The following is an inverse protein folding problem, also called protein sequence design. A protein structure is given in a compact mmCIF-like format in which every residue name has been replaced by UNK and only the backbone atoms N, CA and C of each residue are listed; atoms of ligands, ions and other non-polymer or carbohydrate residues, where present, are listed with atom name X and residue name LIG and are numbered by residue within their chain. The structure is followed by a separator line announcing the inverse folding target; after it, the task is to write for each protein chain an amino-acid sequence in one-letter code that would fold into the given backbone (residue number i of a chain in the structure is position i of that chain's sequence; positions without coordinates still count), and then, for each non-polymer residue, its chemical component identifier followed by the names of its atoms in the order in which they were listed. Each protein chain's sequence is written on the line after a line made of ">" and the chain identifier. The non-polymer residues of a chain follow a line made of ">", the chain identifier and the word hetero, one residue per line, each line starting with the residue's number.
data_IF_749172366722
#
_entry.id   IF_749172366722
#
_cell.length_a   1.000
_cell.length_b   1.000
_cell.length_c   1.000
_cell.angle_alpha   90.00
_cell.angle_beta   90.00
_cell.angle_gamma   90.00
#
_symmetry.space_group_name_H-M   'P 1'
#
loop_
_entity.id
_entity.type
_entity.pdbx_description
1 polymer ?
#
# COMPACT_ATOMS: atom_id res chain seq x y z
N UNK A 1 -62.05 28.99 -43.77
CA UNK A 1 -61.52 28.59 -44.89
C UNK A 1 -60.01 28.31 -43.70
N UNK A 2 -59.27 27.13 -43.98
CA UNK A 2 -58.72 26.23 -42.85
C UNK A 2 -56.98 26.87 -43.06
N UNK A 3 -56.67 27.01 -41.68
CA UNK A 3 -55.58 26.61 -41.37
C UNK A 3 -55.07 25.49 -40.36
N UNK A 4 -54.65 24.59 -41.36
CA UNK A 4 -53.97 23.16 -40.47
C UNK A 4 -52.31 23.31 -40.64
N UNK A 5 -52.21 23.66 -39.02
CA UNK A 5 -50.67 23.45 -38.83
C UNK A 5 -50.07 22.08 -38.80
N UNK A 6 -49.51 21.85 -39.28
CA UNK A 6 -48.88 20.24 -39.47
C UNK A 6 -48.12 20.27 -37.95
N UNK A 7 -48.45 19.22 -36.96
CA UNK A 7 -47.84 18.92 -35.97
C UNK A 7 -46.89 18.31 -36.28
N UNK A 8 -45.37 18.42 -36.49
CA UNK A 8 -44.50 17.70 -36.61
C UNK A 8 -43.93 17.19 -35.27
N UNK A 9 -44.65 15.57 -35.22
CA UNK A 9 -44.62 15.14 -33.71
C UNK A 9 -43.32 14.66 -34.06
N UNK A 10 -42.07 15.12 -33.28
CA UNK A 10 -40.91 14.97 -32.62
C UNK A 10 -40.97 14.03 -32.14
N UNK A 11 -40.98 13.01 -32.44
CA UNK A 11 -40.52 11.44 -31.21
C UNK A 11 -38.91 11.60 -30.62
N UNK A 12 -39.14 12.32 -29.32
CA UNK A 12 -37.79 11.94 -28.38
C UNK A 12 -37.84 10.33 -28.15
N UNK A 13 -36.41 10.41 -28.71
CA UNK A 13 -36.23 9.00 -28.63
C UNK A 13 -35.24 8.93 -26.86
N UNK A 14 -36.69 8.68 -25.95
CA UNK A 14 -36.13 8.42 -24.59
C UNK A 14 -35.43 7.58 -24.65
N UNK A 15 -34.30 7.76 -24.68
CA UNK A 15 -32.98 6.87 -24.22
C UNK A 15 -33.13 6.01 -23.33
N UNK A 16 -33.60 4.53 -23.44
CA UNK A 16 -33.57 3.69 -22.58
C UNK A 16 -33.08 3.38 -20.76
N UNK A 17 -33.50 3.30 -20.11
CA UNK A 17 -33.11 3.41 -18.42
C UNK A 17 -31.53 3.15 -19.00
N UNK A 18 -30.76 3.79 -18.84
CA UNK A 18 -28.92 3.73 -18.06
C UNK A 18 -29.10 2.96 -17.32
N UNK A 19 -28.91 1.59 -17.46
CA UNK A 19 -28.52 0.12 -16.50
C UNK A 19 -27.95 1.01 -15.32
N UNK A 20 -28.71 1.66 -14.53
CA UNK A 20 -28.31 2.04 -13.26
C UNK A 20 -27.61 0.89 -12.01
N UNK A 21 -26.50 0.76 -12.25
CA UNK A 21 -25.42 -0.42 -11.78
C UNK A 21 -25.66 -0.32 -10.38
N UNK A 22 -26.29 -1.64 -10.11
CA UNK A 22 -26.46 -1.34 -8.42
C UNK A 22 -25.19 -1.43 -7.77
N UNK A 23 -25.15 -0.36 -6.74
CA UNK A 23 -24.16 -0.45 -5.97
C UNK A 23 -23.14 -1.80 -5.47
N UNK A 24 -23.82 -2.81 -5.34
CA UNK A 24 -22.88 -4.04 -5.58
C UNK A 24 -21.92 -4.21 -6.98
N UNK A 25 -22.66 -4.80 -7.63
CA UNK A 25 -22.12 -4.45 -9.33
C UNK A 25 -20.79 -3.48 -9.32
N UNK A 26 -21.24 -1.83 -8.86
CA UNK A 26 -20.26 -1.20 -9.28
C UNK A 26 -18.68 -1.19 -8.16
N UNK A 27 -19.15 -1.94 -6.91
CA UNK A 27 -18.34 -2.42 -5.74
C UNK A 27 -17.12 -3.75 -6.58
N UNK A 28 -18.29 -4.62 -7.10
CA UNK A 28 -17.35 -5.69 -7.98
C UNK A 28 -16.44 -5.67 -9.08
N UNK A 29 -16.73 -4.80 -9.48
CA UNK A 29 -16.04 -3.92 -11.11
C UNK A 29 -14.86 -3.48 -10.15
N UNK A 30 -15.04 -2.77 -9.59
CA UNK A 30 -14.09 -1.59 -8.85
C UNK A 30 -12.84 -2.64 -7.84
N UNK A 31 -13.42 -4.09 -7.42
CA UNK A 31 -12.34 -4.95 -6.88
C UNK A 31 -11.53 -5.25 -7.90
N UNK A 32 -12.23 -5.66 -8.83
CA UNK A 32 -11.55 -6.24 -10.33
C UNK A 32 -10.76 -5.35 -11.09
N UNK A 33 -10.88 -3.96 -10.91
CA UNK A 33 -9.97 -3.27 -11.53
C UNK A 33 -8.66 -3.47 -10.75
N UNK A 34 -9.29 -2.95 -8.73
CA UNK A 34 -7.92 -3.25 -8.06
C UNK A 34 -6.83 -4.60 -7.99
N UNK A 35 -7.52 -5.69 -7.98
CA UNK A 35 -7.31 -7.21 -8.38
C UNK A 35 -6.56 -6.92 -9.32
N UNK A 36 -6.52 -6.82 -10.78
CA UNK A 36 -5.60 -6.82 -11.86
C UNK A 36 -4.65 -5.27 -11.84
N UNK A 37 -4.64 -3.81 -11.27
CA UNK A 37 -3.91 -3.12 -11.08
C UNK A 37 -2.80 -3.80 -10.03
N UNK A 38 -3.39 -4.05 -8.72
CA UNK A 38 -2.17 -5.24 -7.77
C UNK A 38 -1.06 -5.79 -8.29
N UNK A 39 -1.78 -7.10 -8.93
CA UNK A 39 -1.21 -7.82 -9.48
C UNK A 39 0.19 -7.43 -11.05
N UNK A 40 -0.50 -6.79 -11.73
CA UNK A 40 0.39 -5.74 -12.46
C UNK A 40 1.50 -4.92 -11.99
N UNK A 41 1.34 -4.39 -10.69
CA UNK A 41 2.36 -3.63 -10.03
C UNK A 41 3.31 -4.72 -9.06
N UNK A 42 2.56 -5.62 -8.75
CA UNK A 42 3.71 -6.90 -7.47
C UNK A 42 4.43 -7.86 -8.60
N UNK A 43 3.95 -7.89 -9.97
CA UNK A 43 4.75 -8.21 -10.97
C UNK A 43 5.85 -7.34 -11.20
N UNK A 44 5.20 -5.83 -11.88
CA UNK A 44 6.40 -5.33 -12.11
C UNK A 44 7.42 -4.91 -10.92
N UNK A 45 6.98 -4.70 -9.76
CA UNK A 45 8.09 -4.38 -8.53
C UNK A 45 9.04 -5.81 -8.32
N UNK A 46 8.69 -6.92 -8.36
CA UNK A 46 9.82 -8.02 -8.02
C UNK A 46 10.81 -8.23 -9.58
N UNK A 47 9.90 -8.05 -10.92
CA UNK A 47 10.49 -8.66 -12.20
C UNK A 47 11.87 -7.11 -12.22
N UNK A 48 11.76 -5.97 -11.98
CA UNK A 48 12.51 -4.80 -12.34
C UNK A 48 13.51 -5.18 -10.96
N UNK A 49 13.20 -6.10 -9.81
CA UNK A 49 14.18 -6.20 -8.87
C UNK A 49 15.18 -7.00 -9.18
N UNK A 50 14.68 -8.20 -9.71
CA UNK A 50 15.33 -9.36 -10.39
C UNK A 50 16.21 -9.09 -11.65
N UNK A 51 15.47 -8.67 -12.54
CA UNK A 51 15.96 -8.14 -13.96
C UNK A 51 17.31 -7.11 -13.90
N UNK A 52 17.17 -6.11 -12.64
CA UNK A 52 18.46 -5.45 -12.69
C UNK A 52 19.33 -6.32 -12.22
N UNK A 53 19.90 -7.31 -11.67
CA UNK A 53 21.02 -8.20 -11.90
C UNK A 53 21.69 -8.48 -12.80
N UNK A 54 20.20 -9.29 -13.57
CA UNK A 54 20.40 -9.75 -15.06
C UNK A 54 21.11 -8.96 -16.04
N UNK A 55 20.73 -7.33 -15.57
CA UNK A 55 21.16 -6.29 -17.00
C UNK A 55 22.67 -5.65 -16.09
N UNK A 56 23.17 -6.65 -14.98
CA UNK A 56 24.44 -5.70 -14.63
C UNK A 56 24.40 -4.76 -13.42
N UNK A 57 23.51 -4.48 -13.21
CA UNK A 57 22.97 -3.21 -11.90
C UNK A 57 23.61 -3.75 -10.97
N UNK A 58 24.51 -2.94 -10.12
CA UNK A 58 25.67 -3.07 -8.89
C UNK A 58 24.03 -3.43 -8.21
N UNK A 59 24.10 -3.90 -6.98
CA UNK A 59 22.96 -4.51 -6.14
C UNK A 59 22.50 -2.73 -5.38
N UNK A 60 23.52 -1.74 -5.14
CA UNK A 60 23.41 -0.38 -4.88
C UNK A 60 23.05 0.28 -5.73
N UNK A 61 23.08 0.06 -7.25
CA UNK A 61 22.15 1.13 -8.02
C UNK A 61 20.64 0.26 -8.12
N UNK A 62 20.58 -0.91 -8.35
CA UNK A 62 19.29 -1.36 -7.82
C UNK A 62 18.68 -1.11 -7.04
N UNK A 63 19.29 -1.23 -5.90
CA UNK A 63 18.49 -0.59 -4.50
C UNK A 63 17.99 0.98 -4.89
N UNK A 64 18.96 2.05 -5.37
CA UNK A 64 18.17 3.19 -5.79
C UNK A 64 16.95 3.06 -6.61
N UNK A 65 17.13 2.08 -7.91
CA UNK A 65 15.86 1.89 -8.85
C UNK A 65 14.88 1.40 -8.04
N UNK A 66 15.23 0.70 -7.27
CA UNK A 66 13.66 0.52 -6.16
C UNK A 66 13.48 1.45 -5.28
N UNK A 67 14.12 2.06 -4.57
CA UNK A 67 13.55 3.66 -3.75
C UNK A 67 13.15 4.33 -4.39
N UNK A 68 13.22 4.75 -5.54
CA UNK A 68 12.96 5.70 -6.61
C UNK A 68 11.53 5.75 -6.94
N UNK A 69 10.74 4.50 -6.87
CA UNK A 69 9.13 4.18 -6.64
C UNK A 69 8.18 4.73 -5.07
N UNK A 70 9.33 4.80 -4.28
CA UNK A 70 8.57 5.37 -2.63
C UNK A 70 8.59 6.82 -3.16
N UNK A 71 10.15 7.33 -3.74
CA UNK A 71 10.02 8.90 -4.03
C UNK A 71 8.54 9.18 -4.70
N UNK A 72 8.50 8.42 -5.62
CA UNK A 72 7.50 8.83 -6.28
C UNK A 72 6.16 8.53 -5.69
N UNK A 73 6.18 7.63 -5.23
CA UNK A 73 4.89 7.66 -4.28
C UNK A 73 4.41 8.64 -3.37
N UNK A 74 5.11 8.79 -2.39
CA UNK A 74 5.56 10.10 -1.51
C UNK A 74 4.87 11.65 -2.10
N UNK A 75 5.50 11.75 -3.35
CA UNK A 75 5.05 12.74 -4.01
C UNK A 75 3.76 12.78 -4.48
N UNK A 76 3.65 11.41 -5.18
CA UNK A 76 2.02 10.99 -5.87
C UNK A 76 0.78 11.57 -5.24
N UNK A 77 1.22 11.25 -4.08
CA UNK A 77 0.29 11.17 -2.37
C UNK A 77 -0.03 12.73 -2.21
N UNK A 78 0.80 13.72 -2.96
CA UNK A 78 0.28 15.57 -2.22
C UNK A 78 -0.38 16.24 -3.52
N UNK A 79 -0.33 14.99 -4.47
CA UNK A 79 -0.67 15.84 -5.56
C UNK A 79 -2.61 15.20 -6.18
N UNK A 80 -2.41 14.27 -5.85
CA UNK A 80 -3.26 13.07 -6.13
C UNK A 80 -4.67 13.69 -5.93
N UNK A 81 -4.87 14.31 -4.51
CA UNK A 81 -6.29 14.80 -4.06
C UNK A 81 -6.53 16.31 -4.55
N UNK A 82 -5.50 16.65 -5.58
CA UNK A 82 -5.58 18.22 -5.71
C UNK A 82 -6.07 17.78 -7.47
N UNK A 83 -5.83 16.70 -7.67
CA UNK A 83 -5.75 16.10 -9.22
C UNK A 83 -7.01 15.78 -9.62
N UNK A 84 -7.55 14.86 -8.52
CA UNK A 84 -9.01 14.13 -8.38
C UNK A 84 -9.77 15.76 -8.57
N UNK A 85 -9.89 16.11 -7.53
CA UNK A 85 -10.75 17.76 -7.15
C UNK A 85 -11.14 18.61 -8.37
N UNK A 86 -9.99 18.54 -9.56
CA UNK A 86 -9.92 19.43 -10.61
C UNK A 86 -10.10 18.02 -12.08
N UNK A 87 -10.31 17.06 -12.03
CA UNK A 87 -9.82 16.59 -13.39
C UNK A 87 -11.76 15.26 -13.04
N UNK A 88 -11.85 15.05 -11.82
CA UNK A 88 -12.51 14.05 -11.33
C UNK A 88 -11.82 12.55 -11.51
N UNK A 89 -12.42 11.65 -10.54
CA UNK A 89 -11.61 10.47 -10.34
C UNK A 89 -11.66 9.24 -11.19
N UNK A 90 -12.61 9.04 -12.00
CA UNK A 90 -12.73 8.24 -13.86
C UNK A 90 -11.03 8.90 -14.70
N UNK A 91 -11.08 10.28 -14.91
CA UNK A 91 -10.13 10.64 -15.69
C UNK A 91 -8.93 10.16 -15.53
N UNK A 92 -8.76 10.32 -13.80
CA UNK A 92 -7.20 10.81 -12.84
C UNK A 92 -7.17 9.33 -12.98
N UNK A 93 -8.05 8.23 -12.57
CA UNK A 93 -7.63 6.47 -13.10
C UNK A 93 -7.33 6.05 -14.02
N UNK A 94 -7.93 6.56 -15.28
CA UNK A 94 -7.57 6.43 -16.85
C UNK A 94 -6.47 7.05 -16.98
N UNK A 95 -6.11 8.04 -16.79
CA UNK A 95 -4.59 8.83 -16.79
C UNK A 95 -3.45 8.30 -15.96
N UNK A 96 -3.51 7.85 -14.47
CA UNK A 96 -2.71 7.51 -14.13
C UNK A 96 -2.24 5.85 -14.32
N UNK A 97 -3.30 5.00 -14.92
CA UNK A 97 -3.15 3.65 -15.10
C UNK A 97 -2.45 3.79 -16.65
N UNK A 98 -3.14 4.22 -17.36
CA UNK A 98 -2.38 4.73 -18.65
C UNK A 98 -0.49 4.72 -18.56
N UNK A 99 -0.25 5.83 -17.83
CA UNK A 99 0.62 6.18 -17.51
C UNK A 99 1.93 5.20 -16.79
N UNK A 100 1.10 4.71 -15.69
CA UNK A 100 1.79 3.45 -15.04
C UNK A 100 2.00 2.57 -16.00
N UNK A 101 1.13 2.27 -16.99
CA UNK A 101 0.95 1.22 -17.77
C UNK A 101 2.37 1.53 -18.91
N UNK A 102 2.34 2.58 -19.54
CA UNK A 102 3.30 3.09 -20.55
C UNK A 102 5.03 2.91 -19.58
N UNK A 103 4.77 3.19 -18.23
CA UNK A 103 6.31 3.40 -17.69
C UNK A 103 6.73 1.94 -17.32
N UNK A 104 5.71 0.86 -17.54
CA UNK A 104 6.28 -0.40 -17.34
C UNK A 104 6.58 -0.75 -18.62
N UNK A 105 6.40 -0.66 -20.40
CA UNK A 105 6.88 -0.60 -21.28
C UNK A 105 8.19 0.14 -21.86
N UNK A 106 8.22 1.14 -21.19
CA UNK A 106 9.72 1.93 -21.30
C UNK A 106 10.77 1.47 -20.42
N UNK A 107 10.59 0.82 -19.37
CA UNK A 107 11.95 -0.01 -18.99
C UNK A 107 12.13 -1.55 -19.83
N UNK A 108 11.03 -1.93 -20.43
CA UNK A 108 11.59 -3.06 -21.43
C UNK A 108 12.05 -2.20 -22.59
N UNK A 109 11.58 -1.25 -22.94
CA UNK A 109 12.75 -0.47 -24.13
C UNK A 109 14.20 0.19 -23.72
N UNK A 110 13.89 0.35 -22.72
CA UNK A 110 15.59 0.93 -22.21
C UNK A 110 15.97 0.46 -20.98
N UNK A 111 16.90 -0.38 -21.06
CA UNK A 111 18.12 -0.85 -20.06
C UNK A 111 18.96 -0.17 -19.91
N UNK A 112 18.65 1.52 -19.13
CA UNK A 112 19.65 1.87 -18.46
C UNK A 112 18.96 2.16 -16.79
N UNK A 113 19.76 2.57 -15.98
CA UNK A 113 19.55 2.67 -14.84
C UNK A 113 18.85 3.88 -14.60
N UNK A 114 18.68 5.16 -15.24
CA UNK A 114 18.41 6.33 -15.06
C UNK A 114 17.27 6.42 -15.50
N UNK A 115 16.27 5.70 -16.58
CA UNK A 115 15.55 5.47 -17.24
C UNK A 115 14.90 4.75 -16.18
N UNK A 116 15.09 4.14 -15.88
CA UNK A 116 14.27 2.63 -14.96
C UNK A 116 14.19 3.41 -13.76
N UNK A 117 14.67 4.28 -12.76
CA UNK A 117 14.98 5.16 -11.53
C UNK A 117 13.50 6.13 -12.04
N UNK A 118 13.59 7.16 -13.42
CA UNK A 118 12.77 7.68 -13.47
C UNK A 118 11.40 6.66 -13.74
N UNK A 119 11.24 5.74 -14.42
CA UNK A 119 9.95 5.41 -14.72
C UNK A 119 9.21 4.89 -13.56
N UNK A 120 10.41 4.07 -12.29
CA UNK A 120 10.35 3.83 -10.91
C UNK A 120 9.53 4.94 -10.19
N UNK A 121 9.86 5.90 -10.46
CA UNK A 121 9.50 7.18 -9.70
C UNK A 121 8.18 7.56 -10.38
N UNK A 122 8.28 7.35 -11.67
CA UNK A 122 6.56 7.96 -12.57
C UNK A 122 5.34 6.66 -12.33
N UNK A 123 6.02 5.16 -11.97
CA UNK A 123 5.20 3.95 -11.24
C UNK A 123 4.42 4.59 -9.92
N UNK A 124 5.66 5.12 -9.15
CA UNK A 124 5.39 5.17 -7.31
C UNK A 124 4.27 6.36 -7.42
N UNK A 125 4.41 7.36 -8.39
CA UNK A 125 3.55 8.66 -8.28
C UNK A 125 2.27 8.10 -8.94
N UNK A 126 1.99 7.30 -9.77
CA UNK A 126 0.50 7.05 -10.17
C UNK A 126 0.00 5.96 -9.08
N UNK A 127 0.62 5.33 -8.72
CA UNK A 127 -0.31 3.89 -7.84
C UNK A 127 -0.12 4.83 -6.54
N UNK A 128 0.33 6.15 -5.86
CA UNK A 128 -0.36 6.55 -4.98
C UNK A 128 -1.28 7.31 -5.64
N UNK A 129 -1.57 8.07 -6.68
CA UNK A 129 -3.05 8.52 -7.19
C UNK A 129 -4.50 7.49 -7.15
N UNK A 130 -3.57 6.85 -7.81
CA UNK A 130 -4.56 5.04 -8.07
C UNK A 130 -5.28 4.82 -6.84
N UNK A 131 -4.44 4.53 -5.72
CA UNK A 131 -4.90 4.38 -4.05
C UNK A 131 -5.36 5.09 -3.44
N UNK A 132 -5.41 6.45 -3.56
CA UNK A 132 -6.45 7.46 -3.15
C UNK A 132 -7.79 7.76 -4.14
N UNK A 133 -7.70 6.91 -5.42
CA UNK A 133 -8.74 7.31 -6.22
C UNK A 133 -9.71 6.01 -5.60
N UNK A 134 -9.06 5.21 -5.74
CA UNK A 134 -9.27 3.73 -5.58
C UNK A 134 -10.36 3.57 -3.68
N UNK A 135 -9.54 4.42 -2.73
CA UNK A 135 -10.16 4.40 -1.86
C UNK A 135 -11.90 6.00 -1.53
N UNK A 136 -11.14 6.86 -2.27
CA UNK A 136 -12.11 7.46 -2.43
C UNK A 136 -13.67 6.76 -2.79
N UNK A 137 -13.45 6.27 -3.72
CA UNK A 137 -14.59 5.42 -4.37
C UNK A 137 -14.84 4.49 -3.49
N UNK A 138 -14.32 3.44 -2.60
CA UNK A 138 -14.75 2.63 -1.60
C UNK A 138 -15.96 3.45 -0.57
N UNK A 139 -14.84 4.58 -0.57
CA UNK A 139 -15.98 5.26 0.34
C UNK A 139 -17.53 6.02 0.27
N UNK A 140 -17.24 6.23 -0.85
CA UNK A 140 -18.73 6.77 -1.33
C UNK A 140 -19.72 5.63 -1.91
N UNK A 141 -18.88 4.33 -1.82
CA UNK A 141 -20.06 3.20 -2.09
C UNK A 141 -20.53 2.39 -0.45
N UNK A 142 -19.72 3.39 0.26
CA UNK A 142 -19.74 2.71 1.99
C UNK A 142 -21.05 3.03 2.08
N UNK A 143 -21.82 2.75 2.95
CA UNK A 143 -22.62 2.58 4.24
C UNK A 143 -21.92 2.04 5.33
N UNK A 144 -22.67 3.13 6.37
CA UNK A 144 -22.46 2.66 8.00
C UNK A 144 -22.33 1.11 7.97
N UNK A 145 -23.31 0.25 8.17
CA UNK A 145 -23.61 -0.76 8.21
C UNK A 145 -22.50 -1.99 6.90
N UNK A 146 -22.28 -1.48 5.62
CA UNK A 146 -21.40 -2.11 4.79
C UNK A 146 -19.41 -1.76 5.08
N UNK A 147 -19.53 -0.54 5.67
CA UNK A 147 -17.87 0.09 5.44
C UNK A 147 -17.16 -1.00 5.92
N UNK A 148 -16.95 -1.93 6.85
CA UNK A 148 -16.05 -3.11 7.68
C UNK A 148 -16.24 -3.63 6.56
N UNK A 149 -17.09 -4.41 5.85
CA UNK A 149 -17.08 -5.48 5.48
C UNK A 149 -16.35 -5.56 3.98
N UNK A 150 -16.62 -4.24 3.39
CA UNK A 150 -15.85 -3.15 2.09
C UNK A 150 -14.96 -3.39 2.38
N UNK A 151 -14.05 -2.88 3.37
CA UNK A 151 -12.46 -2.60 3.77
C UNK A 151 -12.12 -3.88 4.02
N UNK A 152 -12.58 -4.82 4.83
CA UNK A 152 -11.77 -5.75 4.61
C UNK A 152 -11.61 -6.76 3.17
N UNK A 153 -12.16 -6.64 2.53
CA UNK A 153 -12.52 -6.93 0.84
C UNK A 153 -11.39 -6.64 0.24
N UNK A 154 -11.14 -5.07 0.23
CA UNK A 154 -10.16 -4.09 -0.74
C UNK A 154 -8.86 -4.68 0.49
N UNK A 155 -8.62 -4.98 1.57
CA UNK A 155 -7.17 -5.55 1.79
C UNK A 155 -7.04 -6.89 1.01
N UNK A 156 -7.88 -7.97 1.08
CA UNK A 156 -7.62 -8.98 0.71
C UNK A 156 -7.69 -8.80 -0.94
N UNK A 157 -8.40 -8.30 -1.82
CA UNK A 157 -8.19 -7.93 -3.00
C UNK A 157 -6.28 -7.00 -3.64
N UNK A 158 -6.07 -6.02 -2.50
CA UNK A 158 -4.93 -5.44 -2.54
C UNK A 158 -4.07 -6.52 -2.19
N UNK A 159 -4.06 -7.14 -0.97
CA UNK A 159 -3.32 -7.62 -0.92
C UNK A 159 -2.83 -9.11 -1.81
N UNK A 160 -4.49 -9.60 -2.15
CA UNK A 160 -4.43 -11.06 -2.96
C UNK A 160 -3.14 -10.27 -3.99
N UNK A 161 -4.06 -9.30 -5.33
CA UNK A 161 -3.57 -9.36 -5.87
C UNK A 161 -1.83 -9.00 -6.30
N UNK A 162 -1.29 -7.88 -4.88
CA UNK A 162 0.27 -7.96 -4.78
C UNK A 162 1.00 -9.70 -5.07
N UNK A 163 0.06 -10.47 -3.91
CA UNK A 163 0.68 -11.85 -4.06
C UNK A 163 0.27 -12.45 -5.20
N UNK A 164 -0.82 -12.53 -5.77
CA UNK A 164 -0.54 -13.06 -7.39
C UNK A 164 0.17 -12.75 -8.34
N UNK A 165 0.31 -11.32 -8.38
CA UNK A 165 1.30 -10.55 -9.37
C UNK A 165 2.78 -11.10 -8.93
N UNK A 166 3.34 -11.58 -7.71
CA UNK A 166 4.66 -12.36 -7.41
C UNK A 166 5.08 -13.96 -8.13
N UNK A 167 3.85 -14.85 -8.10
CA UNK A 167 3.52 -15.74 -8.53
C UNK A 167 3.41 -15.48 -10.24
N UNK A 168 3.30 -14.55 -11.26
CA UNK A 168 3.68 -14.39 -12.39
C UNK A 168 5.09 -14.22 -12.91
N UNK A 169 5.79 -14.10 -11.81
CA UNK A 169 7.12 -14.44 -12.45
C UNK A 169 7.73 -15.34 -13.01
N UNK A 170 6.99 -16.56 -12.47
CA UNK A 170 6.81 -17.69 -12.73
C UNK A 170 6.40 -18.29 -14.27
N UNK A 171 5.59 -17.00 -15.09
CA UNK A 171 4.67 -17.54 -16.11
C UNK A 171 5.77 -17.25 -17.52
N UNK A 172 6.82 -16.52 -17.49
CA UNK A 172 7.73 -16.41 -18.38
C UNK A 172 8.66 -16.43 -17.90
N UNK A 173 10.04 -16.19 -18.54
CA UNK A 173 11.40 -16.02 -18.82
C UNK A 173 11.73 -14.33 -18.10
N UNK A 174 12.51 -14.18 -17.03
CA UNK A 174 12.53 -12.38 -16.39
C UNK A 174 13.42 -11.97 -17.33
N UNK A 175 14.07 -12.47 -17.73
CA UNK A 175 14.72 -11.87 -19.14
C UNK A 175 14.72 -11.42 -20.04
N UNK A 176 13.31 -11.94 -20.49
CA UNK A 176 12.38 -11.52 -21.60
C UNK A 176 11.47 -10.35 -21.27
N UNK A 177 11.00 -9.62 -22.81
CA UNK A 177 10.16 -8.67 -22.35
C UNK A 177 8.59 -9.12 -22.16
N UNK A 178 8.12 -10.14 -22.09
CA UNK A 178 6.86 -10.82 -21.69
C UNK A 178 6.47 -10.31 -20.61
N UNK A 179 7.26 -10.67 -19.27
CA UNK A 179 6.82 -10.02 -18.26
C UNK A 179 6.14 -8.58 -18.07
N UNK A 180 7.31 -7.87 -18.46
CA UNK A 180 6.89 -6.46 -18.65
C UNK A 180 5.73 -6.55 -19.53
N UNK A 181 5.50 -7.35 -20.76
CA UNK A 181 3.95 -6.92 -21.73
C UNK A 181 3.06 -7.75 -20.68
N UNK A 182 3.27 -8.48 -19.55
CA UNK A 182 1.73 -8.90 -19.27
C UNK A 182 1.52 -7.55 -17.69
N UNK A 183 2.62 -6.97 -17.19
CA UNK A 183 2.37 -6.05 -15.64
C UNK A 183 1.37 -4.97 -16.94
N UNK A 184 1.79 -4.32 -17.70
CA UNK A 184 1.64 -3.24 -18.84
C UNK A 184 0.16 -3.99 -19.13
N UNK A 185 0.09 -4.92 -19.37
CA UNK A 185 -1.55 -5.32 -19.85
C UNK A 185 -2.44 -5.52 -18.38
N UNK A 186 -2.11 -5.72 -17.45
CA UNK A 186 -2.76 -6.51 -16.17
C UNK A 186 -3.15 -4.73 -15.81
N UNK A 187 -2.11 -3.98 -15.79
CA UNK A 187 -2.30 -2.38 -15.48
C UNK A 187 -3.35 -1.53 -16.28
N UNK A 188 -3.04 -1.91 -17.90
CA UNK A 188 -4.54 -1.43 -18.64
C UNK A 188 -5.47 -1.98 -18.20
N UNK A 189 -5.75 -3.58 -18.50
CA UNK A 189 -6.88 -3.68 -17.92
C UNK A 189 -7.48 -3.28 -16.56
N UNK A 190 -6.94 -3.16 -15.74
CA UNK A 190 -7.26 -2.38 -14.38
C UNK A 190 -8.47 -1.60 -14.85
N UNK A 191 -8.23 -0.60 -16.04
CA UNK A 191 -9.40 0.58 -16.35
C UNK A 191 -10.47 0.15 -17.01
N UNK A 192 -10.80 -1.45 -17.35
CA UNK A 192 -12.02 -1.66 -18.40
C UNK A 192 -13.11 -1.67 -17.32
N UNK A 193 -13.20 -2.16 -16.20
CA UNK A 193 -14.36 -2.79 -15.12
C UNK A 193 -14.80 -1.49 -14.50
N UNK A 194 -13.87 -0.70 -14.03
CA UNK A 194 -13.79 0.74 -13.08
C UNK A 194 -14.34 1.23 -14.16
N UNK A 195 -13.95 2.04 -15.68
CA UNK A 195 -14.25 2.92 -16.07
C UNK A 195 -15.92 2.37 -17.04
N UNK A 196 -16.01 0.95 -17.29
CA UNK A 196 -17.44 1.00 -17.62
C UNK A 196 -18.57 0.64 -16.58
N UNK A 197 -18.50 0.70 -15.26
CA UNK A 197 -18.94 0.86 -14.36
C UNK A 197 -19.23 2.01 -13.39
N UNK A 198 -18.39 2.87 -13.55
CA UNK A 198 -18.60 4.07 -12.55
C UNK A 198 -19.69 5.27 -13.24
N UNK A 199 -20.18 5.10 -12.33
CA UNK A 199 -21.67 6.33 -12.74
C UNK A 199 -21.77 7.51 -11.81
N UNK A 200 -20.79 7.72 -10.63
CA UNK A 200 -20.82 8.64 -9.82
C UNK A 200 -19.45 9.47 -9.69
N UNK A 201 -19.07 10.74 -9.65
CA UNK A 201 -18.14 11.26 -9.17
C UNK A 201 -18.46 11.30 -7.41
N UNK A 202 -17.37 11.00 -6.57
CA UNK A 202 -18.07 11.38 -5.21
C UNK A 202 -17.41 12.76 -5.08
N UNK A 203 -18.27 13.53 -4.12
CA UNK A 203 -17.34 14.84 -3.28
C UNK A 203 -16.12 14.57 -2.90
N UNK A 204 -14.92 14.43 -3.28
CA UNK A 204 -13.75 14.99 -2.17
C UNK A 204 -13.56 15.77 -1.08
N UNK A 205 -13.90 15.11 0.60
CA UNK A 205 -13.30 15.95 1.65
C UNK A 205 -12.33 15.97 1.68
N UNK A 206 -11.81 17.09 1.50
CA UNK A 206 -10.05 17.77 2.36
C UNK A 206 -9.97 17.91 3.36
N UNK A 207 -9.48 16.95 4.67
CA UNK A 207 -9.33 17.08 5.76
C UNK A 207 -9.03 18.38 5.99
N UNK A 208 -8.76 19.16 7.08
CA UNK A 208 -7.98 20.36 7.57
C UNK A 208 -6.55 19.66 7.87
N UNK A 209 -5.86 20.69 7.90
CA UNK A 209 -4.46 20.50 7.82
C UNK A 209 -3.81 20.32 9.34
N UNK A 210 -3.31 19.13 9.89
CA UNK A 210 -2.46 19.51 11.05
C UNK A 210 -1.29 19.06 10.50
N UNK A 211 -0.43 19.62 11.58
CA UNK A 211 1.44 19.67 11.45
C UNK A 211 2.10 18.97 11.63
N UNK A 212 2.85 18.17 11.43
CA UNK A 212 4.05 17.04 12.35
C UNK A 212 4.12 17.29 13.87
N UNK A 213 4.70 18.84 13.94
CA UNK A 213 4.91 19.42 14.68
C UNK A 213 3.57 19.30 16.25
N UNK A 214 2.81 19.74 15.43
CA UNK A 214 1.18 19.68 16.27
C UNK A 214 0.72 17.80 16.51
N UNK A 215 0.85 17.20 16.05
CA UNK A 215 0.66 15.75 16.30
C UNK A 215 2.41 14.92 17.01
N UNK A 216 3.22 15.92 16.78
CA UNK A 216 4.41 15.24 17.72
C UNK A 216 3.93 15.98 19.14
N UNK A 217 3.83 16.58 19.56
CA UNK A 217 3.11 17.54 20.79
C UNK A 217 2.32 16.50 21.33
N UNK A 218 1.45 15.83 20.23
CA UNK A 218 0.12 14.92 21.12
C UNK A 218 0.55 13.60 21.49
N UNK A 219 0.80 12.85 20.17
CA UNK A 219 1.59 11.59 20.09
C UNK A 219 2.76 11.20 19.51
N UNK A 220 3.76 11.58 20.00
CA UNK A 220 5.04 11.16 19.53
C UNK A 220 5.69 9.83 19.26
N UNK A 221 4.54 9.01 19.80
CA UNK A 221 5.21 7.57 19.74
C UNK A 221 4.24 6.96 18.23
N UNK A 222 3.43 7.46 18.04
CA UNK A 222 2.18 7.08 16.63
C UNK A 222 3.77 7.71 15.63
N UNK A 223 4.21 8.95 15.43
CA UNK A 223 5.06 9.45 14.41
C UNK A 223 6.32 8.60 14.41
N UNK A 224 7.19 8.12 15.54
CA UNK A 224 8.38 7.91 15.33
C UNK A 224 8.03 6.15 14.75
N UNK A 225 7.25 5.61 15.67
CA UNK A 225 6.76 4.16 15.16
C UNK A 225 6.38 3.98 13.58
N UNK A 226 5.32 5.08 13.41
CA UNK A 226 4.80 4.90 11.83
C UNK A 226 6.15 5.01 10.96
N UNK A 227 6.92 5.71 11.17
CA UNK A 227 8.06 6.20 10.58
C UNK A 227 9.07 4.70 10.18
N UNK A 228 9.44 4.20 11.15
CA UNK A 228 10.72 2.84 11.41
C UNK A 228 9.38 1.81 10.42
N UNK A 229 8.14 2.26 10.92
CA UNK A 229 7.33 0.85 10.30
C UNK A 229 7.36 0.46 8.96
N UNK A 230 6.90 2.47 8.58
CA UNK A 230 7.32 3.03 6.48
C UNK A 230 8.73 2.10 6.15
N UNK A 231 10.23 2.46 7.53
CA UNK A 231 10.98 1.75 7.09
C UNK A 231 11.47 0.29 6.95
N UNK A 232 10.67 -0.29 7.86
CA UNK A 232 10.87 -1.77 7.48
C UNK A 232 9.92 -1.99 6.23
N UNK A 233 9.03 -1.67 6.08
CA UNK A 233 7.83 -2.06 4.98
C UNK A 233 8.70 -1.89 3.35
N UNK A 234 9.29 -0.92 3.32
CA UNK A 234 9.99 0.08 2.36
C UNK A 234 11.30 -1.14 1.91
N UNK A 235 12.20 -1.54 3.02
CA UNK A 235 13.40 -2.32 3.13
C UNK A 235 12.85 -3.67 2.42
N UNK A 236 11.59 -4.13 3.00
CA UNK A 236 10.90 -5.72 2.67
C UNK A 236 10.76 -5.95 1.51
N UNK A 237 10.04 -5.08 1.24
CA UNK A 237 8.60 -5.12 0.02
C UNK A 237 10.01 -4.00 -1.22
N UNK A 238 10.84 -3.12 -1.09
CA UNK A 238 11.33 -2.25 -2.23
C UNK A 238 12.90 -3.60 -2.58
N UNK A 239 13.41 -3.98 -1.35
CA UNK A 239 14.80 -4.94 -1.82
C UNK A 239 14.63 -6.14 -1.90
N UNK A 240 13.51 -6.57 -1.49
CA UNK A 240 13.60 -8.21 -1.49
C UNK A 240 13.44 -9.52 -2.66
N UNK A 241 13.07 -8.72 -3.48
CA UNK A 241 13.82 -9.16 -5.20
C UNK A 241 15.37 -8.57 -5.39
N UNK A 242 15.86 -7.70 -4.79
CA UNK A 242 17.39 -7.39 -5.24
C UNK A 242 18.01 -8.25 -4.24
N UNK A 243 17.35 -8.66 -2.95
CA UNK A 243 18.39 -9.59 -2.28
C UNK A 243 18.41 -10.70 -2.53
N UNK A 244 17.16 -11.20 -3.27
CA UNK A 244 16.98 -13.09 -3.17
C UNK A 244 17.76 -13.27 -4.34
N UNK A 245 17.81 -12.66 -5.58
CA UNK A 245 18.80 -12.61 -6.58
C UNK A 245 20.54 -12.44 -6.25
N UNK A 246 20.56 -11.52 -5.58
CA UNK A 246 21.99 -10.93 -4.93
C UNK A 246 22.60 -12.39 -4.01
N UNK A 247 21.58 -13.25 -3.54
CA UNK A 247 22.13 -14.76 -2.91
C UNK A 247 21.37 -15.65 -3.44
N UNK A 248 21.43 -15.47 -5.09
CA UNK A 248 20.92 -17.11 -5.65
C UNK A 248 19.98 -17.63 -5.02
N UNK A 249 19.08 -17.25 -4.71
CA UNK A 249 17.60 -17.50 -3.80
C UNK A 249 16.99 -18.60 -5.33
N UNK A 250 16.57 -19.99 -5.26
CA UNK A 250 16.23 -20.73 -6.30
C UNK A 250 15.31 -20.62 -7.09
N UNK A 251 15.09 -20.67 -8.58
CA UNK A 251 14.05 -19.88 -9.45
C UNK A 251 12.49 -19.98 -8.30
N UNK A 252 12.78 -21.98 -8.47
CA UNK A 252 11.60 -22.59 -8.31
C UNK A 252 11.05 -22.09 -7.06
N UNK A 253 11.59 -21.12 -6.37
CA UNK A 253 11.43 -20.58 -4.56
C UNK A 253 11.01 -18.73 -5.14
N UNK A 254 11.45 -18.44 -5.61
CA UNK A 254 11.68 -17.07 -5.65
C UNK A 254 10.15 -16.50 -5.26
N UNK A 255 9.33 -17.08 -6.17
CA UNK A 255 7.72 -16.31 -6.38
C UNK A 255 7.45 -16.40 -4.63
N UNK A 256 7.59 -17.40 -4.37
CA UNK A 256 6.97 -18.50 -3.06
C UNK A 256 7.73 -17.38 -1.86
N UNK A 257 9.46 -16.90 -2.33
CA UNK A 257 9.74 -16.03 -1.11
C UNK A 257 9.37 -14.81 -1.03
N UNK A 258 9.09 -14.19 -2.45
CA UNK A 258 8.58 -12.44 -2.47
C UNK A 258 7.09 -12.82 -2.04
N UNK A 259 6.31 -13.23 -2.50
CA UNK A 259 5.13 -14.08 -1.35
C UNK A 259 4.62 -13.71 -0.66
N UNK A 260 5.55 -14.51 0.19
CA UNK A 260 5.54 -14.79 1.69
C UNK A 260 5.20 -14.05 2.41
N UNK A 261 5.84 -13.01 2.34
CA UNK A 261 5.46 -11.35 3.52
C UNK A 261 4.17 -11.25 3.57
N UNK A 262 3.63 -10.94 2.14
CA UNK A 262 2.46 -10.20 2.08
C UNK A 262 1.22 -11.49 2.34
N UNK A 263 1.67 -12.63 2.25
CA UNK A 263 0.38 -14.04 2.61
C UNK A 263 0.39 -13.82 4.11
N UNK A 264 1.56 -13.72 4.40
CA UNK A 264 1.83 -13.70 6.18
C UNK A 264 1.00 -12.44 6.64
N UNK A 265 0.77 -11.25 6.00
CA UNK A 265 0.48 -10.22 6.59
C UNK A 265 -0.96 -10.48 6.70
N UNK A 266 -1.48 -11.40 5.87
CA UNK A 266 -3.24 -11.40 5.87
C UNK A 266 -3.31 -12.34 6.78
N UNK A 267 -3.15 -13.21 7.41
CA UNK A 267 -3.27 -14.06 8.23
C UNK A 267 -3.24 -14.25 9.94
N UNK A 268 -2.41 -12.44 10.21
CA UNK A 268 -1.54 -12.55 11.51
C UNK A 268 -1.84 -10.90 11.54
N UNK A 269 -2.81 -10.48 10.93
CA UNK A 269 -3.36 -8.85 11.10
C UNK A 269 -4.17 -8.83 11.85
N UNK A 270 -5.36 -9.93 11.53
CA UNK A 270 -6.74 -9.71 12.27
C UNK A 270 -6.14 -10.45 14.18
N UNK A 271 -5.75 -11.18 14.13
CA UNK A 271 -5.32 -11.82 15.72
C UNK A 271 -4.92 -11.09 16.64
N UNK A 272 -3.85 -10.41 15.17
CA UNK A 272 -2.87 -9.60 16.32
C UNK A 272 -3.61 -8.40 16.69
N UNK A 273 -4.58 -7.73 15.82
CA UNK A 273 -5.06 -6.55 16.31
C UNK A 273 -6.22 -6.99 17.39
N UNK A 274 -6.97 -8.21 17.36
CA UNK A 274 -7.79 -8.91 18.36
C UNK A 274 -6.92 -8.68 19.53
N UNK A 275 -5.97 -9.14 20.01
CA UNK A 275 -5.19 -9.07 21.06
C UNK A 275 -5.02 -7.72 21.11
N UNK A 276 -4.34 -6.90 19.98
CA UNK A 276 -4.41 -5.34 20.72
C UNK A 276 -5.77 -4.28 21.49
N UNK A 277 -6.99 -4.79 20.99
CA UNK A 277 -7.79 -4.48 22.00
C UNK A 277 -8.91 -4.71 23.19
N UNK A 278 -7.91 -5.68 23.36
CA UNK A 278 -7.62 -6.33 24.95
C UNK A 278 -6.63 -5.91 26.32
N UNK A 279 -5.18 -6.07 25.72
CA UNK A 279 -4.26 -5.31 26.36
C UNK A 279 -3.67 -4.49 25.61
N UNK A 280 -2.45 -3.95 26.06
CA UNK A 280 -1.85 -2.53 26.07
C UNK A 280 -1.54 -2.70 24.40
N UNK A 281 -1.71 -1.36 23.92
CA UNK A 281 -1.19 -1.77 22.46
C UNK A 281 -0.10 -0.96 22.09
N UNK A 282 0.92 -0.61 23.37
CA UNK A 282 2.45 -0.08 23.33
C UNK A 282 3.11 -1.74 23.09
N UNK A 283 2.59 -2.40 24.07
CA UNK A 283 3.25 -3.75 24.47
C UNK A 283 2.91 -4.48 23.20
N UNK A 284 1.92 -4.06 22.60
CA UNK A 284 1.36 -5.00 21.06
C UNK A 284 2.38 -5.08 20.52
N UNK A 285 2.98 -3.98 20.31
CA UNK A 285 3.74 -3.32 19.03
C UNK A 285 5.05 -3.69 19.45
N UNK A 286 5.29 -3.64 20.88
CA UNK A 286 6.97 -3.94 21.15
C UNK A 286 7.02 -5.29 20.80
N UNK A 287 6.19 -6.53 21.53
CA UNK A 287 5.97 -7.95 21.08
C UNK A 287 6.23 -8.06 19.71
N UNK A 288 5.64 -7.35 18.68
CA UNK A 288 5.41 -7.51 17.21
C UNK A 288 6.73 -6.89 16.90
N UNK A 289 7.54 -6.11 17.44
CA UNK A 289 8.56 -5.40 16.57
C UNK A 289 9.95 -6.45 17.41
N UNK A 290 9.46 -7.09 18.08
CA UNK A 290 11.03 -7.49 18.91
C UNK A 290 10.60 -8.70 18.35
N UNK A 291 9.66 -9.65 17.43
CA UNK A 291 9.54 -10.95 17.24
C UNK A 291 10.05 -10.52 15.61
N UNK A 292 9.69 -9.22 15.15
CA UNK A 292 9.87 -9.08 13.74
C UNK A 292 11.75 -9.12 14.06
N UNK A 293 11.87 -8.14 14.67
CA UNK A 293 13.64 -8.15 14.78
C UNK A 293 13.95 -9.86 15.03
N UNK A 294 13.66 -10.64 16.20
CA UNK A 294 13.94 -11.85 16.44
C UNK A 294 14.07 -12.72 14.86
N UNK A 295 13.33 -12.45 14.21
CA UNK A 295 12.61 -13.24 12.63
C UNK A 295 13.77 -13.14 11.72
N UNK A 296 14.51 -11.53 12.01
CA UNK A 296 15.14 -11.14 11.08
C UNK A 296 16.55 -11.51 11.09
N UNK A 297 17.01 -12.09 12.74
CA UNK A 297 18.45 -12.28 12.63
C UNK A 297 18.23 -13.98 12.62
N UNK A 298 16.78 -14.79 12.40
CA UNK A 298 16.98 -16.12 12.30
C UNK A 298 17.05 -16.07 10.59
N UNK A 299 16.46 -15.24 10.23
CA UNK A 299 16.52 -14.97 8.42
C UNK A 299 18.03 -15.17 8.19
N UNK A 300 18.83 -14.13 8.42
CA UNK A 300 20.46 -13.71 8.44
C UNK A 300 21.42 -15.26 8.76
N UNK A 301 20.89 -15.99 9.47
CA UNK A 301 21.15 -16.87 9.77
C UNK A 301 21.12 -18.85 8.62
N UNK A 302 19.85 -18.48 8.34
CA UNK A 302 19.07 -19.80 7.78
C UNK A 302 19.56 -19.80 6.10
N UNK A 303 19.71 -21.15 5.78
CA UNK A 303 20.31 -21.49 3.96
C UNK A 303 19.17 -20.60 3.46
N UNK A 304 20.04 -20.54 2.49
CA UNK A 304 19.63 -19.16 1.40
C UNK A 304 18.46 -20.04 0.33
N UNK A 305 16.83 -19.59 0.36
CA UNK A 305 16.04 -19.99 -0.15
C UNK A 305 15.68 -21.20 -0.01
N UNK A 306 15.65 -21.67 1.27
CA UNK A 306 15.13 -23.04 1.62
C UNK A 306 13.86 -22.61 2.12
N UNK A 307 12.92 -23.84 2.60
CA UNK A 307 11.15 -23.54 2.92
C UNK A 307 11.23 -23.10 4.05
N UNK A 308 12.49 -23.21 5.09
CA UNK A 308 12.39 -21.73 6.38
C UNK A 308 12.90 -20.87 5.87
N UNK A 309 13.25 -20.34 5.34
CA UNK A 309 13.45 -19.02 4.86
C UNK A 309 12.42 -18.16 4.25
N UNK A 310 11.12 -18.97 3.44
CA UNK A 310 9.85 -18.76 3.14
C UNK A 310 9.05 -18.66 4.24
N UNK A 311 9.15 -19.66 5.15
CA UNK A 311 8.42 -19.55 6.17
C UNK A 311 8.42 -18.39 7.44
N UNK A 312 9.87 -18.20 7.51
CA UNK A 312 10.34 -17.25 8.61
C UNK A 312 9.72 -16.08 7.50
N UNK A 313 9.92 -15.78 6.42
CA UNK A 313 9.32 -14.86 5.10
C UNK A 313 8.02 -14.14 5.79
N UNK A 314 7.56 -15.36 5.60
CA UNK A 314 6.05 -15.24 6.00
C UNK A 314 5.86 -14.80 7.34
N UNK A 315 6.37 -15.45 8.35
CA UNK A 315 6.27 -14.76 9.63
C UNK A 315 6.85 -13.07 10.07
N UNK A 316 7.98 -12.56 9.09
CA UNK A 316 8.62 -11.31 8.83
C UNK A 316 7.52 -10.27 8.75
N UNK A 317 6.27 -10.75 7.58
CA UNK A 317 5.47 -9.82 6.67
C UNK A 317 4.14 -9.72 7.75
N UNK A 318 3.88 -10.79 8.30
CA UNK A 318 2.84 -11.30 9.56
C UNK A 318 3.22 -10.24 10.47
N UNK A 319 4.21 -10.04 11.13
CA UNK A 319 4.36 -9.20 12.33
C UNK A 319 4.57 -7.79 11.76
N UNK A 320 5.70 -7.55 10.82
CA UNK A 320 5.94 -6.23 10.37
C UNK A 320 4.50 -5.31 10.23
N UNK A 321 3.96 -5.82 8.96
CA UNK A 321 2.78 -5.23 8.65
C UNK A 321 2.00 -4.65 9.50
N UNK A 322 1.25 -5.30 10.41
CA UNK A 322 0.29 -4.76 11.60
C UNK A 322 1.15 -3.39 12.20
N UNK A 323 2.34 -3.20 12.37
CA UNK A 323 2.88 -2.73 13.09
C UNK A 323 2.02 -1.29 12.49
N UNK A 324 1.94 -0.59 11.18
CA UNK A 324 1.54 0.29 11.16
C UNK A 324 0.18 0.51 11.44
N UNK A 325 -0.76 -0.31 11.33
CA UNK A 325 -2.04 -0.35 11.71
C UNK A 325 -2.23 -0.34 13.11
N UNK A 326 -1.60 -1.43 14.03
CA UNK A 326 -1.41 -1.25 15.26
C UNK A 326 -1.36 0.60 15.89
N UNK A 327 -0.05 1.27 15.18
CA UNK A 327 0.16 2.17 15.44
C UNK A 327 -0.90 3.83 14.91
N UNK A 328 -1.78 3.68 13.99
CA UNK A 328 -2.41 4.02 13.71
C UNK A 328 -3.74 3.91 14.86
N UNK A 329 -3.84 2.37 15.17
CA UNK A 329 -4.99 3.07 16.21
C UNK A 329 -4.37 3.35 17.52
N UNK A 330 -3.01 3.49 18.05
CA UNK A 330 -2.44 3.99 19.02
C UNK A 330 -2.95 5.25 19.03
N UNK A 331 -2.71 5.81 17.72
CA UNK A 331 -2.59 7.47 17.88
C UNK A 331 -3.89 7.77 17.69
N UNK A 332 -5.13 7.39 17.34
CA UNK A 332 -6.67 7.86 17.51
C UNK A 332 -6.98 7.84 19.25
N UNK A 333 -6.16 6.81 20.19
CA UNK A 333 -7.22 6.63 21.19
C UNK A 333 -6.66 7.77 21.51
N UNK A 334 -5.11 9.05 21.16
CA UNK A 334 -4.90 9.80 21.82
C UNK A 334 -5.93 11.59 21.37
N UNK A 335 -6.41 11.14 19.78
CA UNK A 335 -7.10 12.36 19.38
C UNK A 335 -8.35 12.66 19.71
N UNK A 336 -8.71 13.57 19.98
CA UNK A 336 -9.75 14.09 19.22
C UNK A 336 -10.37 13.13 18.27
N UNK A 337 -11.88 13.20 18.39
CA UNK A 337 -12.67 12.80 16.67
C UNK A 337 -12.65 13.81 15.81
N UNK A 338 -12.70 14.84 15.84
CA UNK A 338 -12.76 16.04 15.03
C UNK A 338 -11.05 15.77 14.37
N UNK A 339 -10.01 15.44 15.44
CA UNK A 339 -8.49 15.73 14.64
C UNK A 339 -7.96 14.14 13.78
N UNK A 340 -9.19 12.99 13.84
CA UNK A 340 -8.22 11.93 13.35
C UNK A 340 -8.29 11.77 11.90
N UNK A 341 -8.57 12.47 11.41
CA UNK A 341 -8.75 12.38 9.52
C UNK A 341 -6.89 13.30 9.29
N UNK A 342 -6.85 14.28 9.83
CA UNK A 342 -5.47 15.03 9.77
C UNK A 342 -4.63 14.72 10.16
N UNK A 343 -4.84 13.90 11.72
CA UNK A 343 -3.73 13.26 12.32
C UNK A 343 -3.53 12.02 11.06
N UNK A 344 -4.30 11.32 11.27
CA UNK A 344 -3.80 10.01 10.18
C UNK A 344 -3.14 10.61 8.69
N UNK A 345 -3.49 11.92 8.26
CA UNK A 345 -2.47 12.00 7.26
C UNK A 345 -1.58 12.57 7.43
N UNK A 346 -1.09 13.11 8.97
CA UNK A 346 0.77 13.24 8.83
C UNK A 346 1.04 11.50 9.24
N UNK A 347 0.35 10.97 9.82
CA UNK A 347 0.86 9.58 9.85
C UNK A 347 1.64 9.09 8.65
N UNK A 348 0.06 8.65 7.68
CA UNK A 348 0.54 8.70 6.03
C UNK A 348 1.64 8.65 5.43
N UNK A 349 2.21 10.18 6.04
CA UNK A 349 3.38 11.11 5.12
C UNK A 349 4.90 10.61 5.90
N UNK A 350 4.86 10.69 7.39
CA UNK A 350 5.77 9.86 8.27
C UNK A 350 5.70 8.26 7.66
N UNK A 351 5.18 7.62 7.53
CA UNK A 351 5.18 6.34 7.01
C UNK A 351 6.07 6.18 5.35
N UNK A 352 5.47 7.17 4.67
CA UNK A 352 6.21 7.61 3.22
C UNK A 352 7.38 7.89 3.36
N UNK A 353 8.00 8.82 4.21
CA UNK A 353 8.91 8.89 4.13
C UNK A 353 10.46 8.42 4.95
N UNK A 354 9.50 7.11 5.78
CA UNK A 354 10.38 6.03 6.18
C UNK A 354 10.31 4.82 5.07
N UNK A 355 9.29 4.82 4.20
CA UNK A 355 8.87 3.91 3.14
C UNK A 355 10.39 4.12 2.40
N UNK A 356 10.51 5.32 1.85
CA UNK A 356 11.75 6.15 1.13
C UNK A 356 13.13 5.94 1.52
N UNK A 357 13.32 6.24 2.55
CA UNK A 357 14.53 6.33 3.84
C UNK A 357 14.99 5.05 4.03
N UNK A 358 14.44 3.85 4.39
CA UNK A 358 14.38 2.87 4.82
C UNK A 358 15.20 2.19 3.60
N UNK A 359 14.92 2.17 2.57
CA UNK A 359 15.48 1.44 1.44
C UNK A 359 16.80 1.96 1.22
N UNK A 360 16.91 3.21 1.00
CA UNK A 360 17.57 4.09 0.76
C UNK A 360 19.18 3.86 1.34
N UNK A 361 18.98 3.72 2.80
CA UNK A 361 19.84 3.71 3.59
C UNK A 361 20.45 1.86 3.64
N UNK A 362 18.97 1.17 3.23
CA UNK A 362 19.35 0.02 3.76
C UNK A 362 20.49 -0.40 2.51
N UNK A 363 20.29 -0.17 1.24
CA UNK A 363 20.97 -0.06 -0.36
C UNK A 363 22.77 0.18 0.16
N UNK A 364 22.63 1.51 0.62
CA UNK A 364 23.74 1.86 0.68
C UNK A 364 24.96 0.56 1.73
N UNK A 365 24.34 0.29 2.69
CA UNK A 365 25.25 -0.88 3.35
C UNK A 365 25.32 -1.98 2.92
N UNK A 366 23.87 -2.45 2.37
CA UNK A 366 24.31 -3.38 1.78
C UNK A 366 25.60 -3.74 0.44
N UNK A 367 25.38 -2.19 -0.24
CA UNK A 367 26.34 -2.03 -0.90
C UNK A 367 28.10 -2.04 -0.27
N UNK A 368 28.12 -1.66 0.95
CA UNK A 368 29.38 -1.53 1.62
C UNK A 368 29.81 -3.34 2.70
N UNK A 369 28.54 -3.56 2.78
CA UNK A 369 28.94 -4.68 3.31
C UNK A 369 29.13 -6.11 2.83
N UNK A 370 27.28 -6.76 2.35
CA UNK A 370 27.03 -7.73 2.48
C UNK A 370 25.51 -7.53 2.06
N UNK A 371 24.75 -8.95 1.08
CA UNK A 371 23.42 -8.97 0.76
C UNK A 371 22.42 -9.23 2.00
N UNK A 372 23.33 -9.69 3.06
CA UNK A 372 22.55 -10.17 4.31
C UNK A 372 22.53 -9.30 5.27
N UNK A 373 22.84 -7.92 4.94
CA UNK A 373 22.91 -6.83 5.79
C UNK A 373 21.54 -5.98 5.07
N UNK A 374 20.73 -6.66 4.51
CA UNK A 374 19.11 -6.95 4.03
C UNK A 374 18.28 -6.62 5.50
N UNK A 375 18.69 -7.66 6.40
CA UNK A 375 18.24 -8.76 7.56
C UNK A 375 18.42 -7.67 8.65
N UNK A 376 19.85 -7.31 8.57
CA UNK A 376 20.54 -6.54 10.03
C UNK A 376 20.10 -5.21 10.07
N UNK A 377 19.32 -4.82 8.55
CA UNK A 377 19.11 -3.16 8.75
C UNK A 377 17.23 -3.41 8.70
N UNK A 378 17.05 -4.08 8.25
CA UNK A 378 15.37 -4.88 9.22
C UNK A 378 15.44 -4.89 10.70
N UNK A 379 16.59 -5.59 10.95
CA UNK A 379 16.13 -6.01 12.59
C UNK A 379 17.02 -4.72 13.45
N UNK A 380 17.62 -4.12 12.90
CA UNK A 380 18.10 -2.85 13.91
C UNK A 380 16.38 -1.72 13.42
N UNK A 381 16.19 -1.36 12.67
CA UNK A 381 14.65 -0.70 12.77
C UNK A 381 13.60 -1.15 13.31
N UNK A 382 13.27 -2.59 13.35
CA UNK A 382 12.11 -3.27 14.44
C UNK A 382 13.27 -2.92 15.79
N UNK A 383 14.14 -3.15 16.15
CA UNK A 383 14.79 -2.90 17.59
C UNK A 383 14.66 -1.41 17.83
N UNK A 384 14.96 -0.49 16.81
CA UNK A 384 14.90 0.87 17.18
C UNK A 384 13.06 1.00 17.82
N UNK A 385 12.44 0.70 17.14
CA UNK A 385 10.96 0.96 17.69
C UNK A 385 10.86 -0.24 19.20
N UNK A 386 11.41 -1.20 18.86
CA UNK A 386 11.13 -1.87 20.48
C UNK A 386 11.76 -1.03 21.49
N UNK A 387 12.85 -0.80 21.41
CA UNK A 387 13.51 -0.05 22.83
C UNK A 387 13.44 1.46 22.64
N UNK A 388 12.90 2.26 21.76
CA UNK A 388 11.86 3.21 21.80
C UNK A 388 10.67 3.36 22.58
N UNK A 389 9.87 1.71 22.45
CA UNK A 389 8.82 1.70 23.32
C UNK A 389 8.82 1.34 24.49
N UNK A 390 9.45 0.32 24.31
CA UNK A 390 10.66 0.28 26.20
C UNK A 390 10.47 1.61 27.06
N UNK A 391 11.24 2.59 26.33
CA UNK A 391 11.08 3.77 27.43
C UNK A 391 10.45 4.53 27.07
N UNK A 392 9.22 4.62 26.41
CA UNK A 392 8.19 5.26 26.11
C UNK A 392 7.07 4.41 27.79
N UNK A 393 7.31 3.05 27.56
CA UNK A 393 6.58 2.66 28.62
C UNK A 393 6.66 2.69 29.89
N UNK A 394 8.28 2.88 30.19
CA UNK A 394 8.45 3.94 31.51
C UNK A 394 8.30 5.38 31.89
N UNK A 395 8.21 6.35 30.76
CA UNK A 395 8.19 7.57 31.05
C UNK A 395 6.68 8.22 30.25
N UNK A 396 5.95 7.58 30.02
CA UNK A 396 4.84 7.99 29.42
C UNK A 396 3.02 7.46 29.92
N UNK A 397 2.42 8.12 30.43
CA UNK A 397 1.20 7.34 30.66
C UNK A 397 0.61 7.16 29.69
N UNK A 398 -0.69 6.18 30.13
CA UNK A 398 -1.75 5.03 29.31
C UNK A 398 -2.33 6.19 28.45
N UNK A 399 -3.25 5.89 27.79
CA UNK A 399 -4.38 6.89 27.35
C UNK A 399 -5.71 6.34 27.79
N UNK A 400 -6.46 7.10 28.52
CA UNK A 400 -7.66 6.72 29.24
C UNK A 400 -8.55 5.94 28.91
N UNK A 401 -9.26 6.09 27.32
CA UNK A 401 -9.79 5.43 26.49
C UNK A 401 -9.78 4.76 25.62
N UNK A 402 -9.19 3.46 25.34
CA UNK A 402 -8.55 3.14 24.48
C UNK A 402 -9.50 2.41 23.11
N UNK A 403 -9.88 2.73 21.97
CA UNK A 403 -10.37 2.47 20.59
C UNK A 403 -10.29 1.54 19.74
N UNK A 404 -11.35 0.62 19.74
CA UNK A 404 -11.32 -0.63 18.65
C UNK A 404 -10.34 -0.32 17.39
N UNK A 405 -9.39 -1.53 17.18
CA UNK A 405 -8.48 -1.48 16.31
C UNK A 405 -9.16 -1.75 15.05
N UNK A 406 -8.83 -1.51 14.05
CA UNK A 406 -9.09 -2.00 12.32
C UNK A 406 -7.59 -1.88 11.73
N UNK A 407 -7.97 -3.35 10.47
CA UNK A 407 -6.88 -3.28 10.18
C UNK A 407 -7.10 -2.07 8.52
N UNK A 408 -5.74 -1.68 9.12
CA UNK A 408 -5.23 -0.53 7.41
C UNK A 408 -4.03 -1.69 6.63
N UNK A 409 -4.10 -1.12 5.28
CA UNK A 409 -2.97 -1.80 4.32
C UNK A 409 -1.52 -0.96 5.19
N UNK A 410 -0.71 -1.33 4.60
CA UNK A 410 0.86 -0.65 4.78
C UNK A 410 0.88 0.83 3.99
N UNK A 411 -0.22 1.05 3.07
CA UNK A 411 0.10 2.17 2.12
C UNK A 411 -1.61 2.72 2.34
N UNK A 412 -2.32 2.83 3.15
CA UNK A 412 -3.88 3.12 2.95
C UNK A 412 -3.47 4.67 2.94
N UNK A 413 -4.71 5.43 2.66
CA UNK A 413 -4.58 6.78 2.54
C UNK A 413 -5.09 7.35 3.60
N UNK A 414 -5.18 8.73 4.03
CA UNK A 414 -5.54 9.27 4.86
C UNK A 414 -7.26 9.12 4.65
N UNK A 415 -7.77 8.98 3.70
CA UNK A 415 -9.25 9.09 3.62
C UNK A 415 -9.75 7.46 3.57
N UNK A 416 -9.37 6.48 3.04
CA UNK A 416 -9.35 5.15 4.07
C UNK A 416 -9.32 5.08 5.38
N UNK A 417 -8.30 5.39 6.20
CA UNK A 417 -8.76 6.03 7.77
C UNK A 417 -9.62 6.38 7.61
N UNK A 418 -9.98 7.95 7.93
CA UNK A 418 -11.32 8.19 8.03
C UNK A 418 -12.14 7.86 7.89
N UNK A 419 -12.62 7.10 6.82
CA UNK A 419 -13.80 6.49 6.55
C UNK A 419 -14.03 5.15 7.84
N UNK A 420 -13.07 4.54 8.20
CA UNK A 420 -13.37 3.37 9.32
C UNK A 420 -13.62 3.79 11.00
N UNK A 421 -13.14 5.37 10.77
CA UNK A 421 -13.66 5.91 12.23
C UNK A 421 -14.99 6.54 12.32
N UNK A 422 -15.61 7.14 10.99
CA UNK A 422 -16.61 8.33 11.43
C UNK A 422 -17.82 7.06 11.49
N UNK A 423 -17.71 5.71 12.18
CA UNK A 423 -18.78 5.27 12.62
C UNK A 423 -19.17 5.28 14.20
N UNK A 424 -18.32 5.70 14.80
CA UNK A 424 -18.57 5.51 16.25
C UNK A 424 -18.91 6.72 16.60
N UNK A 425 -18.92 7.94 15.80
CA UNK A 425 -19.56 9.45 17.06
C UNK A 425 -21.20 8.79 16.97
N UNK A 426 -21.73 8.20 16.13
CA UNK A 426 -23.03 8.17 15.98
C UNK A 426 -23.65 7.13 17.49
N UNK A 427 -22.76 6.40 17.75
CA UNK A 427 -23.11 4.74 18.28
C UNK A 427 -23.29 5.13 20.09
N UNK A 428 -22.21 6.20 20.11
CA UNK A 428 -21.98 7.03 21.76
C UNK A 428 -22.82 8.19 22.15
N UNK A 429 -23.50 8.45 21.01
CA UNK A 429 -24.35 9.63 20.80
C UNK A 429 -26.12 9.08 21.48
N UNK A 430 -25.82 7.65 20.80
CA UNK A 430 -27.34 6.93 20.99
C UNK A 430 -27.57 6.24 22.18
N UNK A 431 -26.46 6.16 22.96
CA UNK A 431 -26.73 4.96 24.17
C UNK A 431 -26.31 6.46 25.27
#
# INVERSE_FOLDING_TARGET
>A
LADQTLHRDEEIIEGGPLIEDSPATAARALFLGILLLMAGNGLQGSLIGVRSETEGFSVTVAGFVMAAYFAGFLFGSRVAESLIANVGHIRVFAGLASMASTAVLIHALFIDPVTWGLMRFVTGLCMAGLYVTEESWLNDLATNATRGRLLSRYMIVTMGGATIGQFLLDVADPDGVKLFLLASVLVSASLIPVVLSASSNPPLVVPERMSLRELASIVPTGIVTTFFSGASAGILIGLGAVYAVAVDVPETRLAAFLAAPLFGSVLLQWPIGWISDRVSRRGVILVVAGVAAATCVALAGTAEGSWTAVGLMALLGAVSFPIYSLTIALTADWLPTAKLTSGSAVLVRANGVGALAGPLVATVVIGMTSPVAYFWCMAAVNLIIAAYLVWRLVVADAPEHPRTFVAFPARASAGAIALMRGQRTRIDDEN
#
